data_IF_992093560580
#
_entry.id   IF_992093560580
#
_cell.length_a   1.000
_cell.length_b   1.000
_cell.length_c   1.000
_cell.angle_alpha   90.00
_cell.angle_beta   90.00
_cell.angle_gamma   90.00
#
_symmetry.space_group_name_H-M   'P 1'
#
loop_
_entity.id
_entity.type
_entity.pdbx_description
1 polymer ?
#
# COMPACT_ATOMS: atom_id res chain seq x y z
N UNK A 1 9.64 14.78 17.49
CA UNK A 1 7.86 14.82 17.61
C UNK A 1 7.02 14.97 16.40
N UNK A 2 7.43 16.43 16.15
CA UNK A 2 6.68 16.50 15.26
C UNK A 2 6.33 15.97 13.71
N UNK A 3 7.38 15.29 13.40
CA UNK A 3 7.19 14.08 12.30
C UNK A 3 6.44 12.94 12.48
N UNK A 4 6.24 12.62 13.82
CA UNK A 4 5.41 11.34 14.12
C UNK A 4 4.11 11.67 14.52
N UNK A 5 3.57 12.92 14.58
CA UNK A 5 2.05 13.55 14.50
C UNK A 5 1.74 13.69 13.59
N UNK A 6 2.77 14.44 12.14
CA UNK A 6 2.10 14.59 11.29
C UNK A 6 2.12 13.50 10.38
N UNK A 7 2.55 12.70 10.38
CA UNK A 7 2.47 11.25 9.73
C UNK A 7 0.98 10.79 10.23
N UNK A 8 0.54 10.66 11.09
CA UNK A 8 -0.66 10.11 11.71
C UNK A 8 -1.62 11.08 11.34
N UNK A 9 -1.85 12.47 10.81
CA UNK A 9 -2.50 13.20 10.29
C UNK A 9 -2.51 13.00 8.42
N UNK A 10 -1.42 12.59 8.25
CA UNK A 10 -1.40 12.40 6.66
C UNK A 10 -1.97 11.23 6.19
N UNK A 11 -1.55 9.88 6.91
CA UNK A 11 -2.64 9.00 6.88
C UNK A 11 -3.85 8.84 7.16
N UNK A 12 -4.67 9.42 7.96
CA UNK A 12 -5.85 9.75 8.22
C UNK A 12 -6.95 10.49 6.57
N UNK A 13 -5.65 11.72 6.45
CA UNK A 13 -6.08 12.09 5.57
C UNK A 13 -5.78 11.25 3.76
N UNK A 14 -5.08 10.70 3.87
CA UNK A 14 -4.34 9.43 2.58
C UNK A 14 -5.64 8.64 3.00
N UNK A 15 -6.32 8.08 4.00
CA UNK A 15 -7.54 6.96 4.12
C UNK A 15 -8.50 8.05 3.40
N UNK A 16 -8.99 9.08 4.10
CA UNK A 16 -10.38 9.80 3.64
C UNK A 16 -9.85 10.11 2.25
N UNK A 17 -8.91 10.18 1.31
CA UNK A 17 -9.08 10.46 0.33
C UNK A 17 -9.23 9.25 -0.54
N UNK A 18 -8.74 8.53 0.03
CA UNK A 18 -8.60 6.95 -0.78
C UNK A 18 -10.29 6.47 -0.46
N UNK A 19 -11.35 7.22 0.54
CA UNK A 19 -12.74 6.74 0.95
C UNK A 19 -13.49 7.28 0.11
N UNK A 20 -12.54 8.69 -0.54
CA UNK A 20 -13.83 9.61 -1.46
C UNK A 20 -12.93 9.28 -2.86
N UNK A 21 -12.43 8.31 -3.09
CA UNK A 21 -12.50 7.74 -4.16
C UNK A 21 -11.51 9.08 -5.22
N UNK A 22 -10.40 9.38 -4.04
CA UNK A 22 -9.45 10.72 -5.02
C UNK A 22 -8.53 9.82 -4.64
N UNK A 23 -7.89 8.81 -5.52
CA UNK A 23 -7.25 7.79 -5.23
C UNK A 23 -5.41 8.48 -5.35
N UNK A 24 -5.55 9.41 -6.72
CA UNK A 24 -4.00 9.34 -6.86
C UNK A 24 -3.23 10.69 -5.42
N UNK A 25 -4.55 11.47 -4.86
CA UNK A 25 -4.16 12.31 -3.69
C UNK A 25 -4.23 11.53 -2.62
N UNK A 26 -4.42 10.55 -2.44
CA UNK A 26 -4.57 9.03 -0.93
C UNK A 26 -2.85 8.35 -1.24
N UNK A 27 -2.43 8.48 -2.25
CA UNK A 27 -1.50 7.75 -2.61
C UNK A 27 -0.49 8.31 -2.59
N UNK A 28 -0.45 10.45 -2.57
CA UNK A 28 0.57 11.32 -2.27
C UNK A 28 0.49 11.64 -0.76
N UNK A 29 -0.52 11.56 0.32
CA UNK A 29 -0.26 11.98 1.22
C UNK A 29 -0.11 10.47 2.00
N UNK A 30 -0.72 9.36 1.90
CA UNK A 30 0.05 8.06 2.64
C UNK A 30 2.34 7.56 1.95
N UNK A 31 2.42 7.60 0.91
CA UNK A 31 3.84 7.96 0.38
C UNK A 31 4.23 8.52 1.53
N UNK A 32 4.12 10.17 1.68
CA UNK A 32 4.83 11.16 2.75
C UNK A 32 4.52 10.31 4.25
N UNK A 33 3.23 9.66 4.91
CA UNK A 33 3.01 9.09 6.07
C UNK A 33 4.16 8.15 6.03
N UNK A 34 4.00 7.34 5.31
CA UNK A 34 4.77 6.30 5.91
C UNK A 34 6.37 5.51 6.34
N UNK A 35 7.09 6.68 5.83
CA UNK A 35 8.87 7.35 6.52
C UNK A 35 8.36 7.38 8.03
N UNK A 36 6.89 8.17 8.80
CA UNK A 36 7.53 8.43 9.61
C UNK A 36 6.03 7.92 10.54
N UNK A 37 6.02 6.32 10.12
CA UNK A 37 4.92 5.84 10.72
C UNK A 37 5.33 5.17 12.18
N UNK A 38 4.81 4.91 13.31
CA UNK A 38 4.68 4.95 14.41
C UNK A 38 5.37 3.36 15.02
N UNK A 39 4.83 2.43 14.11
CA UNK A 39 5.20 1.29 13.80
C UNK A 39 5.47 0.25 12.37
N UNK A 40 5.58 -0.91 12.65
CA UNK A 40 5.54 -1.68 11.70
C UNK A 40 4.54 -1.77 10.69
N UNK A 41 2.92 -2.10 11.85
CA UNK A 41 1.60 -1.90 11.17
C UNK A 41 1.27 -0.85 10.85
N UNK A 42 1.63 -0.13 11.28
CA UNK A 42 1.25 1.51 10.79
C UNK A 42 1.96 1.71 8.96
N UNK A 43 3.38 1.48 8.58
CA UNK A 43 3.70 1.74 7.52
C UNK A 43 3.10 0.79 6.71
N UNK A 44 2.89 -0.84 7.21
CA UNK A 44 2.29 -1.57 6.24
C UNK A 44 1.20 -1.33 5.75
N UNK A 45 0.00 -0.66 6.42
CA UNK A 45 -1.01 0.03 6.55
C UNK A 45 -1.23 0.93 5.53
N UNK A 46 0.09 1.76 5.29
CA UNK A 46 0.11 2.85 4.23
C UNK A 46 0.26 2.80 3.26
N UNK A 47 1.43 1.72 2.97
CA UNK A 47 1.60 1.22 2.04
C UNK A 47 0.18 0.35 1.38
N UNK A 48 -0.07 -0.48 2.30
CA UNK A 48 -1.57 -1.14 1.73
C UNK A 48 -2.84 -0.38 0.99
N UNK A 49 -3.25 0.40 1.74
CA UNK A 49 -3.88 1.38 1.47
C UNK A 49 -3.28 2.37 0.12
N UNK A 50 -2.12 2.63 -0.27
CA UNK A 50 -1.73 3.51 -1.46
C UNK A 50 -1.67 2.03 -2.99
N UNK A 51 -1.76 0.46 -2.44
CA UNK A 51 -1.72 0.07 -3.52
C UNK A 51 -3.35 -0.57 -4.17
N UNK A 52 -3.75 -0.17 -2.93
CA UNK A 52 -5.50 -0.38 -2.81
C UNK A 52 -5.97 0.69 -4.15
N UNK A 53 -5.37 2.24 -3.62
CA UNK A 53 -5.94 3.29 -4.26
C UNK A 53 -5.28 3.01 -5.91
N UNK A 54 -3.86 2.41 -5.93
CA UNK A 54 -3.47 2.93 -7.37
C UNK A 54 -3.98 1.29 -8.05
N UNK A 55 -4.26 0.44 -7.48
CA UNK A 55 -4.92 -0.63 -8.38
C UNK A 55 -6.72 -0.39 -8.82
N UNK A 56 -7.10 0.97 -8.25
CA UNK A 56 -8.11 0.98 -8.73
C UNK A 56 -8.09 1.86 -9.81
N UNK A 57 -6.78 2.96 -10.28
CA UNK A 57 -6.56 3.77 -11.06
C UNK A 57 -6.19 2.79 -12.06
N UNK A 58 -5.90 1.65 -12.20
CA UNK A 58 -5.82 0.62 -13.18
C UNK A 58 -4.27 0.71 -13.08
N UNK A 59 -3.52 1.34 -12.20
CA UNK A 59 -1.68 0.72 -12.41
C UNK A 59 -1.86 -0.64 -11.36
N UNK A 60 -1.57 -1.05 -12.22
CA UNK A 60 -1.20 -2.78 -11.04
C UNK A 60 -0.06 -2.80 -11.05
N UNK A 61 1.09 -2.23 -12.06
CA UNK A 61 2.81 -2.42 -10.69
C UNK A 61 2.81 -1.33 -10.38
N UNK A 62 2.45 -0.62 -10.04
CA UNK A 62 2.62 0.18 -8.65
C UNK A 62 1.83 -0.05 -7.48
N UNK A 63 0.26 -0.88 -7.70
CA UNK A 63 -0.06 -1.63 -6.77
C UNK A 63 0.42 -2.74 -6.37
N UNK A 64 1.56 -3.30 -7.11
CA UNK A 64 2.39 -4.59 -6.65
C UNK A 64 3.90 -3.78 -6.27
N UNK A 65 3.93 -2.82 -6.60
CA UNK A 65 5.29 -2.24 -5.48
C UNK A 65 5.21 -1.63 -3.95
N UNK A 66 3.53 -1.21 -3.85
CA UNK A 66 3.06 -1.40 -2.82
C UNK A 66 3.08 -2.04 -1.72
N UNK A 67 2.54 -3.10 -2.36
CA UNK A 67 1.91 -4.57 -1.75
C UNK A 67 3.50 -4.83 -1.20
N UNK A 68 4.06 -5.24 -2.03
CA UNK A 68 5.99 -5.56 -1.96
C UNK A 68 6.33 -4.16 -0.71
N UNK A 69 6.29 -3.56 -1.09
CA UNK A 69 6.69 -2.49 0.50
C UNK A 69 5.66 -2.86 1.81
N UNK A 70 4.38 -3.13 1.37
CA UNK A 70 3.88 -2.94 2.76
C UNK A 70 4.13 -4.62 3.49
N UNK A 71 4.53 -5.60 2.57
CA UNK A 71 5.13 -6.76 3.04
C UNK A 71 6.89 -6.80 3.66
N UNK A 72 7.39 -5.78 3.07
CA UNK A 72 8.88 -5.64 3.30
C UNK A 72 8.83 -5.00 5.21
N UNK A 73 7.43 -4.08 4.93
CA UNK A 73 7.34 -3.89 6.56
C UNK A 73 6.92 -4.92 7.68
N UNK A 74 5.60 -5.61 6.76
CA UNK A 74 5.33 -6.32 7.31
C UNK A 74 4.76 -7.93 6.56
N UNK A 75 5.68 -8.55 6.58
CA UNK A 75 5.74 -10.34 5.96
C UNK A 75 4.47 -10.51 5.80
N UNK A 76 3.88 -10.54 7.45
CA UNK A 76 2.58 -11.46 8.02
C UNK A 76 1.24 -10.49 7.46
N UNK A 77 1.68 -9.78 6.59
CA UNK A 77 0.20 -8.94 6.71
C UNK A 77 -0.30 -9.00 5.34
N UNK A 78 -1.38 -10.60 5.87
CA UNK A 78 -2.32 -11.00 4.69
C UNK A 78 -3.15 -10.01 3.62
N UNK A 79 -3.44 -8.87 3.95
CA UNK A 79 -4.30 -8.21 3.21
C UNK A 79 -2.88 -7.71 1.99
N UNK A 80 -2.05 -7.89 2.36
CA UNK A 80 -1.05 -6.77 1.59
C UNK A 80 -0.37 -8.26 0.18
N UNK A 81 -0.47 -9.39 1.44
CA UNK A 81 -0.10 -10.50 0.18
C UNK A 81 -0.80 -11.06 -0.74
N UNK A 82 -2.68 -10.71 -0.41
CA UNK A 82 -3.85 -11.02 -1.37
C UNK A 82 -3.60 -9.88 -2.51
N UNK A 83 -3.25 -8.24 -1.85
CA UNK A 83 -3.51 -7.15 -2.84
C UNK A 83 -2.09 -7.46 -4.29
N UNK A 84 -0.92 -8.27 -3.64
CA UNK A 84 -0.02 -8.57 -4.44
C UNK A 84 -0.48 -9.64 -5.52
N UNK A 85 -1.69 -10.32 -4.93
CA UNK A 85 -2.20 -11.93 -5.26
C UNK A 85 -2.87 -11.33 -6.60
N UNK A 86 -3.92 -10.53 -6.09
CA UNK A 86 -4.89 -9.85 -7.48
C UNK A 86 -4.12 -8.69 -8.20
N UNK A 87 -3.57 -8.19 -7.76
CA UNK A 87 -2.84 -7.00 -9.23
C UNK A 87 -2.13 -8.22 -9.71
N UNK A 88 -1.14 -9.34 -9.70
CA UNK A 88 -0.42 -10.52 -10.10
C UNK A 88 -2.08 -10.84 -11.42
N UNK A 89 -2.56 -11.42 -10.89
CA UNK A 89 -3.66 -12.01 -11.21
C UNK A 89 -4.43 -10.80 -12.78
N UNK A 90 -4.72 -9.56 -12.37
CA UNK A 90 -4.97 -8.06 -13.42
C UNK A 90 -3.95 -7.95 -14.46
N UNK A 91 -2.50 -8.17 -14.32
CA UNK A 91 -2.07 -8.45 -15.50
C UNK A 91 -1.70 -9.11 -16.61
N UNK A 92 -2.37 -10.57 -16.26
CA UNK A 92 -1.92 -11.70 -16.84
C UNK A 92 -0.59 -12.01 -17.13
N UNK A 93 0.58 -11.51 -16.89
CA UNK A 93 1.93 -12.11 -17.46
C UNK A 93 2.56 -13.02 -16.35
N UNK A 94 2.72 -12.58 -15.19
CA UNK A 94 3.83 -13.50 -14.05
C UNK A 94 2.96 -14.21 -12.84
N UNK A 95 1.98 -14.77 -13.27
CA UNK A 95 1.54 -16.45 -12.02
C UNK A 95 2.76 -16.87 -11.26
N UNK A 96 3.83 -16.68 -11.63
CA UNK A 96 4.95 -17.84 -11.51
C UNK A 96 5.97 -16.98 -10.05
N UNK A 97 5.95 -15.59 -10.33
CA UNK A 97 6.62 -14.95 -9.08
C UNK A 97 5.62 -14.55 -8.01
N UNK A 98 4.56 -14.87 -7.95
CA UNK A 98 3.65 -14.77 -7.04
C UNK A 98 3.63 -15.59 -6.19
N UNK A 99 3.87 -16.59 -6.43
CA UNK A 99 4.10 -18.42 -5.73
C UNK A 99 4.96 -18.16 -4.69
N UNK A 100 6.40 -17.00 -5.40
CA UNK A 100 7.53 -17.79 -5.16
C UNK A 100 7.95 -16.30 -3.49
N UNK A 101 7.19 -15.39 -4.00
CA UNK A 101 7.13 -14.14 -2.63
C UNK A 101 6.56 -14.02 -1.52
N UNK A 102 5.61 -15.38 -1.73
CA UNK A 102 4.50 -15.59 -0.64
C UNK A 102 5.21 -16.93 0.22
N UNK A 103 6.56 -17.65 -0.15
CA UNK A 103 6.63 -18.80 0.99
C UNK A 103 7.93 -18.11 2.25
#
# INVERSE_FOLDING_TARGET
RASKAAAGALWQLGQAACDAGRDELAIGWLQRAAPFAASVGEAAACWLTAGVCARRLGRAEEARDFARRALASDPGHLQASLLLLVSLAESGEEREEACNEIR
#
